data_IF_704662031842
#
_entry.id   IF_704662031842
#
_cell.length_a   1.000
_cell.length_b   1.000
_cell.length_c   1.000
_cell.angle_alpha   90.00
_cell.angle_beta   90.00
_cell.angle_gamma   90.00
#
_symmetry.space_group_name_H-M   'P 1'
#
loop_
_entity.id
_entity.type
_entity.pdbx_description
1 polymer ?
#
# COMPACT_ATOMS: atom_id res chain seq x y z
N UNK A 1 2.81 13.33 9.60
CA UNK A 1 3.90 12.52 10.60
C UNK A 1 3.40 11.45 10.98
N UNK A 2 4.01 9.71 10.85
CA UNK A 2 3.14 9.21 11.48
C UNK A 2 3.39 8.77 13.19
N UNK A 3 2.08 8.40 13.31
CA UNK A 3 1.70 8.28 14.99
C UNK A 3 1.72 6.44 15.24
N UNK A 4 1.55 6.39 16.63
CA UNK A 4 1.28 5.20 16.86
C UNK A 4 -0.35 4.72 16.46
N UNK A 5 -0.14 3.67 16.12
CA UNK A 5 -1.27 2.87 15.29
C UNK A 5 -1.71 3.04 14.07
N UNK A 6 -0.79 3.61 13.61
CA UNK A 6 -1.00 4.09 11.90
C UNK A 6 -0.84 2.82 11.55
N UNK A 7 -0.91 2.09 10.56
CA UNK A 7 -1.04 1.39 9.54
C UNK A 7 -0.12 1.91 8.41
N UNK A 8 1.23 1.34 7.87
CA UNK A 8 2.11 2.01 6.39
C UNK A 8 2.43 0.42 5.80
N UNK A 9 3.29 0.82 4.94
CA UNK A 9 3.27 -0.16 3.63
C UNK A 9 4.93 0.69 3.86
N UNK A 10 5.38 -0.45 4.31
CA UNK A 10 7.21 0.08 4.35
C UNK A 10 8.20 -1.07 3.53
N UNK A 11 9.09 -0.60 3.32
CA UNK A 11 9.79 -2.00 2.24
C UNK A 11 11.07 -2.28 2.95
N UNK A 12 11.81 -3.17 3.50
CA UNK A 12 12.43 -3.94 3.71
C UNK A 12 14.15 -3.27 2.93
N UNK A 13 14.91 -2.53 3.73
CA UNK A 13 16.39 -1.91 3.40
C UNK A 13 16.98 -2.83 4.03
N UNK A 14 17.24 -3.16 4.97
CA UNK A 14 18.33 -4.21 5.77
C UNK A 14 17.73 -4.60 6.66
N UNK A 15 19.08 -5.07 7.35
CA UNK A 15 19.01 -6.36 8.45
C UNK A 15 20.40 -6.25 9.17
N UNK A 16 19.87 -6.25 10.50
CA UNK A 16 21.17 -7.48 11.47
C UNK A 16 21.12 -8.50 11.58
N UNK A 17 21.57 -8.98 12.62
CA UNK A 17 21.16 -10.32 13.16
C UNK A 17 19.86 -10.39 14.27
N UNK A 18 19.82 -9.39 14.51
CA UNK A 18 18.72 -9.13 15.30
C UNK A 18 17.27 -8.46 15.19
N UNK A 19 17.36 -7.85 13.98
CA UNK A 19 16.18 -6.63 13.51
C UNK A 19 15.97 -6.64 12.17
N UNK A 20 15.20 -6.20 11.50
CA UNK A 20 14.52 -6.03 10.31
C UNK A 20 14.93 -4.27 9.86
N UNK A 21 15.76 -3.78 9.25
CA UNK A 21 15.30 -1.90 8.83
C UNK A 21 14.36 -1.89 7.89
N UNK A 22 13.34 -1.02 7.59
CA UNK A 22 11.91 -0.70 6.81
C UNK A 22 11.79 0.76 6.28
N UNK A 23 11.82 1.06 5.01
CA UNK A 23 11.71 2.53 4.82
C UNK A 23 10.28 2.96 4.86
N UNK A 24 9.90 4.06 5.91
CA UNK A 24 8.36 4.72 5.61
C UNK A 24 8.37 5.45 4.99
N UNK A 25 9.33 6.72 5.51
CA UNK A 25 9.03 7.94 4.46
C UNK A 25 10.85 7.91 4.31
N UNK A 26 10.99 9.26 4.20
CA UNK A 26 12.09 10.39 3.60
C UNK A 26 13.24 10.19 5.04
N UNK A 27 12.20 10.37 6.22
CA UNK A 27 12.61 11.00 6.96
C UNK A 27 13.64 10.42 8.61
N UNK A 28 12.76 8.95 8.37
CA UNK A 28 12.76 7.78 9.42
C UNK A 28 12.55 6.56 8.60
N UNK A 29 13.59 5.80 9.28
CA UNK A 29 13.66 4.13 9.18
C UNK A 29 12.71 3.45 10.39
N UNK A 30 11.80 2.67 9.50
CA UNK A 30 10.59 1.34 10.97
C UNK A 30 11.86 0.70 11.13
N UNK A 31 11.85 0.15 12.31
CA UNK A 31 12.62 -0.96 13.21
C UNK A 31 12.19 -1.90 13.24
N UNK A 32 12.06 -3.53 13.23
CA UNK A 32 11.38 -4.31 13.36
C UNK A 32 11.87 -5.40 14.18
N UNK A 33 11.44 -5.87 15.27
CA UNK A 33 12.29 -6.63 16.31
C UNK A 33 11.95 -8.72 15.36
N UNK A 34 12.51 -9.16 15.88
CA UNK A 34 12.54 -10.82 15.74
C UNK A 34 11.24 -10.98 16.93
N UNK A 35 10.53 -10.49 17.82
CA UNK A 35 9.57 -10.17 18.29
C UNK A 35 8.41 -9.74 18.16
N UNK A 36 8.34 -9.06 16.92
CA UNK A 36 7.43 -8.17 16.48
C UNK A 36 6.66 -8.61 14.52
N UNK A 37 7.52 -9.86 14.93
CA UNK A 37 7.01 -10.74 13.37
C UNK A 37 6.03 -12.09 13.93
N UNK A 38 5.07 -12.49 13.44
CA UNK A 38 4.47 -13.09 13.52
C UNK A 38 4.62 -14.83 13.54
N UNK A 39 6.04 -14.87 13.15
CA UNK A 39 6.48 -16.05 12.81
C UNK A 39 7.88 -15.99 14.03
N UNK A 40 7.67 -17.34 14.55
CA UNK A 40 9.23 -17.82 15.52
C UNK A 40 10.05 -17.49 14.80
N UNK A 41 11.12 -16.92 15.44
CA UNK A 41 12.41 -16.39 14.63
C UNK A 41 13.68 -17.14 15.72
N UNK A 42 14.10 -17.70 15.31
CA UNK A 42 15.37 -18.00 16.73
C UNK A 42 16.52 -17.60 16.44
N UNK A 43 17.12 -17.05 18.11
CA UNK A 43 18.07 -16.40 17.90
C UNK A 43 19.55 -17.18 16.84
N UNK A 44 20.20 -16.06 15.92
CA UNK A 44 21.18 -17.04 14.74
C UNK A 44 20.29 -17.29 13.60
N UNK A 45 18.87 -17.13 13.49
CA UNK A 45 18.38 -17.55 12.12
C UNK A 45 18.93 -16.21 11.26
N UNK A 46 19.02 -17.07 9.67
CA UNK A 46 19.04 -16.09 8.77
C UNK A 46 17.94 -15.46 8.69
N UNK A 47 17.64 -14.13 8.61
CA UNK A 47 16.68 -13.19 8.64
C UNK A 47 15.62 -13.12 7.09
N UNK A 48 16.70 -12.85 6.30
CA UNK A 48 16.75 -13.41 4.59
C UNK A 48 15.42 -14.16 4.34
N UNK A 49 15.53 -15.29 5.55
CA UNK A 49 14.44 -16.18 5.04
C UNK A 49 13.02 -15.97 5.30
N UNK A 50 12.59 -15.30 6.14
CA UNK A 50 11.35 -14.56 6.47
C UNK A 50 10.97 -13.38 5.97
N UNK A 51 11.89 -11.98 5.78
CA UNK A 51 11.69 -11.13 5.12
C UNK A 51 13.40 -10.81 4.36
N UNK A 52 12.83 -10.50 3.59
CA UNK A 52 14.33 -10.07 2.03
C UNK A 52 14.48 -8.62 1.59
N UNK A 53 15.75 -8.32 1.77
CA UNK A 53 15.76 -7.02 0.79
C UNK A 53 14.67 -6.97 -0.44
N UNK A 54 14.11 -5.78 -0.36
CA UNK A 54 13.05 -5.43 -1.08
C UNK A 54 11.75 -5.90 -1.04
N UNK A 55 11.27 -7.12 0.26
CA UNK A 55 10.27 -7.08 0.25
C UNK A 55 9.03 -5.88 1.03
N UNK A 56 8.48 -5.97 0.51
CA UNK A 56 7.20 -5.01 1.40
C UNK A 56 6.47 -5.33 2.31
N UNK A 57 6.20 -4.80 3.47
CA UNK A 57 5.40 -5.16 4.47
C UNK A 57 4.34 -4.30 4.71
N UNK A 58 2.82 -4.62 5.14
CA UNK A 58 1.76 -3.31 5.50
C UNK A 58 1.56 -4.05 7.05
N UNK A 59 2.56 -2.99 7.49
CA UNK A 59 3.03 -3.15 9.33
C UNK A 59 1.91 -1.95 10.26
N UNK A 60 2.15 -2.09 11.30
CA UNK A 60 1.71 -1.08 11.79
C UNK A 60 2.78 -0.07 12.89
N UNK A 61 2.83 1.13 13.10
CA UNK A 61 3.82 1.79 14.14
C UNK A 61 3.41 1.77 15.54
N UNK A 62 3.97 0.56 16.08
CA UNK A 62 4.09 0.55 17.64
C UNK A 62 4.53 1.70 18.69
N UNK A 63 5.58 2.91 18.14
CA UNK A 63 6.13 3.56 18.75
C UNK A 63 6.86 4.45 17.78
N UNK A 64 6.87 6.08 18.42
CA UNK A 64 7.86 6.78 17.43
C UNK A 64 8.55 7.07 18.10
N UNK A 65 9.73 7.30 17.46
CA UNK A 65 11.13 7.73 18.33
C UNK A 65 11.21 8.76 17.50
N UNK A 66 12.60 9.67 18.05
CA UNK A 66 13.25 10.67 17.62
C UNK A 66 13.66 10.34 15.86
N UNK A 67 14.42 9.89 15.40
CA UNK A 67 15.21 9.05 14.22
C UNK A 67 14.42 7.52 13.75
N UNK A 68 13.91 7.09 14.57
CA UNK A 68 13.34 5.88 14.20
C UNK A 68 11.94 5.25 14.58
N UNK A 69 11.14 4.32 13.81
CA UNK A 69 9.60 3.94 14.19
C UNK A 69 9.75 2.84 14.82
N UNK A 70 9.18 2.19 15.41
CA UNK A 70 8.70 0.95 15.81
C UNK A 70 8.16 0.56 15.01
N UNK A 71 7.97 -0.54 14.22
CA UNK A 71 7.00 -1.34 13.57
C UNK A 71 6.46 -2.43 14.15
N UNK A 72 5.54 -2.87 14.18
CA UNK A 72 4.87 -4.51 14.46
C UNK A 72 3.88 -5.19 13.10
N UNK A 73 4.75 -6.62 12.97
CA UNK A 73 3.58 -6.80 12.15
C UNK A 73 2.68 -8.62 12.89
N UNK A 74 2.48 -7.92 14.36
CA UNK A 74 1.58 -8.78 14.74
C UNK A 74 -0.01 -7.77 14.90
N UNK A 75 -1.16 -8.33 14.17
CA UNK A 75 -2.27 -7.47 14.20
C UNK A 75 -2.90 -8.53 12.99
N UNK A 76 -4.34 -8.00 13.30
CA UNK A 76 -5.23 -8.43 11.65
C UNK A 76 -4.98 -8.04 10.40
N UNK A 77 -4.34 -8.99 9.70
CA UNK A 77 -4.20 -8.23 8.19
C UNK A 77 -2.42 -7.43 7.91
N UNK A 78 -1.68 -7.65 9.00
CA UNK A 78 -0.61 -7.10 9.17
C UNK A 78 0.41 -8.26 8.18
N UNK A 79 1.01 -7.76 7.50
CA UNK A 79 1.85 -8.74 6.50
C UNK A 79 2.90 -8.18 5.79
N UNK A 80 3.94 -9.46 5.60
CA UNK A 80 4.36 -9.13 3.97
C UNK A 80 2.99 -9.15 2.35
N UNK A 81 3.26 -7.91 2.15
CA UNK A 81 2.54 -8.17 0.30
C UNK A 81 3.48 -8.12 -0.79
N UNK A 82 2.33 -8.98 -1.69
CA UNK A 82 3.80 -9.64 -2.95
C UNK A 82 2.86 -9.06 -4.24
N UNK A 83 3.89 -9.31 -5.15
CA UNK A 83 2.77 -8.65 -6.84
C UNK A 83 2.14 -7.53 -6.70
N UNK A 84 1.77 -7.36 -7.76
CA UNK A 84 0.95 -6.27 -7.91
C UNK A 84 2.06 -4.81 -8.20
N UNK A 85 1.24 -3.59 -7.83
CA UNK A 85 2.19 -2.53 -8.01
C UNK A 85 2.32 -1.78 -6.75
N UNK A 86 2.95 -0.97 -6.56
CA UNK A 86 3.41 0.11 -5.24
C UNK A 86 3.17 1.78 -5.84
N UNK A 87 2.49 2.11 -5.52
CA UNK A 87 2.85 3.68 -6.07
C UNK A 87 3.22 4.77 -4.51
N UNK A 88 3.26 5.47 -4.68
CA UNK A 88 3.38 6.88 -3.72
C UNK A 88 2.48 8.30 -4.19
N UNK A 89 1.47 8.33 -3.52
CA UNK A 89 0.79 9.87 -3.15
C UNK A 89 1.35 10.43 -2.10
N UNK A 90 1.28 12.05 -2.04
CA UNK A 90 1.35 13.16 -1.18
C UNK A 90 0.65 12.10 0.24
N UNK A 91 1.00 12.23 1.14
CA UNK A 91 0.27 11.44 2.45
C UNK A 91 -0.78 12.67 3.17
N UNK A 92 -0.86 13.70 2.69
CA UNK A 92 -1.65 14.32 3.16
C UNK A 92 -2.77 14.07 2.15
N UNK A 93 -2.79 13.56 1.01
CA UNK A 93 -4.12 13.06 0.23
C UNK A 93 -4.20 11.89 0.58
N UNK A 94 -3.77 11.22 1.65
CA UNK A 94 -4.24 9.44 1.56
C UNK A 94 -6.01 9.87 2.27
N UNK A 95 -6.28 10.73 3.62
CA UNK A 95 -7.53 10.86 3.63
C UNK A 95 -9.06 10.74 2.29
N UNK A 96 -8.17 11.80 1.47
CA UNK A 96 -9.19 11.62 -0.12
C UNK A 96 -8.98 10.51 -0.75
N UNK A 97 -8.01 9.66 -0.89
CA UNK A 97 -8.24 8.11 -1.66
C UNK A 97 -9.14 7.26 -0.88
N UNK A 98 -9.46 7.43 0.47
CA UNK A 98 -9.63 6.82 1.77
C UNK A 98 -11.20 7.06 1.36
N UNK A 99 -11.37 7.92 1.78
CA UNK A 99 -12.96 8.63 1.70
C UNK A 99 -13.96 8.98 2.92
N UNK A 100 -14.54 9.48 2.91
CA UNK A 100 -15.46 9.43 3.65
C UNK A 100 -15.88 7.87 4.02
N UNK A 101 -15.42 7.62 5.49
CA UNK A 101 -15.94 5.83 5.94
C UNK A 101 -15.82 5.52 4.74
N UNK A 102 -14.46 4.96 3.53
CA UNK A 102 -13.78 4.36 3.34
C UNK A 102 -14.68 4.30 1.67
N UNK A 103 -16.02 5.82 1.17
CA UNK A 103 -16.68 5.23 0.23
C UNK A 103 -15.57 5.40 -1.02
N UNK A 104 -14.01 6.19 -1.20
CA UNK A 104 -13.52 6.68 -1.89
C UNK A 104 -12.49 5.14 -2.61
N UNK A 105 -12.48 5.16 -1.54
CA UNK A 105 -10.98 3.33 -1.52
C UNK A 105 -12.38 2.03 -2.24
N UNK A 106 -13.56 2.33 -1.61
CA UNK A 106 -14.56 1.07 -2.15
C UNK A 106 -14.72 1.28 -3.42
N UNK A 107 -14.91 2.29 -3.91
CA UNK A 107 -15.38 2.89 -5.35
C UNK A 107 -14.29 2.46 -5.90
N UNK A 108 -13.40 2.44 -6.16
CA UNK A 108 -11.90 2.21 -6.77
C UNK A 108 -11.76 0.45 -6.69
N UNK A 109 -12.30 -0.25 -5.48
CA UNK A 109 -11.69 -1.57 -5.38
C UNK A 109 -12.55 -2.41 -6.39
N UNK A 110 -14.70 -1.73 -6.10
CA UNK A 110 -15.57 -2.35 -7.02
C UNK A 110 -15.20 -2.17 -8.31
N UNK A 111 -15.07 -1.11 -8.44
CA UNK A 111 -14.90 -0.64 -10.37
C UNK A 111 -13.85 -1.06 -11.15
N UNK A 112 -12.65 -0.99 -10.09
CA UNK A 112 -11.55 -2.12 -11.08
C UNK A 112 -11.65 -3.64 -10.37
N UNK A 113 -12.02 -3.96 -9.83
CA UNK A 113 -12.03 -5.47 -9.60
C UNK A 113 -10.21 -5.60 -8.55
N UNK A 114 -9.41 -4.78 -8.35
CA UNK A 114 -8.01 -5.11 -7.50
C UNK A 114 -8.16 -4.66 -6.11
N UNK A 115 -7.66 -5.41 -5.10
CA UNK A 115 -7.22 -5.15 -3.83
C UNK A 115 -6.12 -3.84 -3.81
N UNK A 116 -5.99 -2.97 -3.22
CA UNK A 116 -5.63 -1.86 -2.93
C UNK A 116 -5.53 -1.77 -1.59
N UNK A 117 -4.64 -1.21 -0.90
CA UNK A 117 -4.10 -0.79 0.35
C UNK A 117 -3.16 0.22 0.88
N UNK A 118 -4.00 0.85 1.25
CA UNK A 118 -3.38 2.44 1.40
C UNK A 118 -2.91 2.84 2.91
N UNK A 119 -1.10 2.86 2.51
CA UNK A 119 -0.15 2.90 4.03
C UNK A 119 -0.48 5.27 4.21
N UNK A 120 -0.79 4.94 5.74
CA UNK A 120 -1.14 6.52 6.23
C UNK A 120 0.55 7.10 5.88
N UNK A 121 1.60 6.59 5.10
CA UNK A 121 2.66 6.65 4.57
C UNK A 121 2.86 7.71 3.32
N UNK A 122 1.40 7.33 2.58
CA UNK A 122 1.37 7.32 0.96
C UNK A 122 1.63 6.63 -0.14
N UNK A 123 2.76 5.52 0.45
CA UNK A 123 3.18 4.48 -0.03
C UNK A 123 1.23 3.06 -0.38
N UNK A 124 1.12 2.84 -1.29
CA UNK A 124 -0.44 2.47 -1.95
C UNK A 124 0.38 1.27 -2.85
N UNK A 125 -0.69 0.13 -2.56
CA UNK A 125 -0.65 -1.26 -2.94
C UNK A 125 -1.57 -1.26 -3.55
N UNK A 126 -1.66 -2.12 -4.75
CA UNK A 126 -2.48 -2.07 -5.78
C UNK A 126 -2.56 -3.75 -6.78
N UNK A 127 -3.25 -4.70 -6.61
CA UNK A 127 -3.28 -5.89 -6.96
C UNK A 127 -4.07 -6.46 -7.83
N UNK A 128 -4.27 -6.83 -8.92
CA UNK A 128 -5.15 -7.59 -9.72
C UNK A 128 -4.27 -7.37 -11.17
N UNK A 129 -5.41 -7.92 -11.96
CA UNK A 129 -5.09 -8.18 -13.52
C UNK A 129 -4.22 -6.18 -14.59
N UNK A 130 -3.56 -6.96 -15.35
CA UNK A 130 -2.23 -5.92 -15.15
C UNK A 130 -2.78 -4.28 -15.53
N UNK A 131 -4.00 -4.76 -16.49
CA UNK A 131 -4.87 -3.72 -17.31
C UNK A 131 -5.49 -2.89 -16.40
N UNK A 132 -5.97 -3.81 -15.58
CA UNK A 132 -6.83 -3.20 -14.30
C UNK A 132 -6.17 -2.17 -13.23
N UNK A 133 -4.85 -2.97 -12.98
CA UNK A 133 -4.17 -2.10 -11.50
C UNK A 133 -3.94 -1.06 -12.47
N UNK A 134 -3.57 -0.64 -13.57
CA UNK A 134 -3.41 0.57 -14.34
C UNK A 134 -4.49 1.20 -14.41
N UNK A 135 -5.49 0.89 -14.57
CA UNK A 135 -6.55 2.04 -14.37
C UNK A 135 -6.87 2.75 -12.50
N UNK A 136 -6.96 1.55 -12.15
CA UNK A 136 -6.61 1.97 -10.53
C UNK A 136 -5.19 2.73 -9.86
N UNK A 137 -4.20 2.65 -10.56
CA UNK A 137 -3.31 3.54 -10.42
C UNK A 137 -3.47 4.73 -10.95
N UNK A 138 -4.30 4.83 -12.35
CA UNK A 138 -4.29 6.32 -13.03
C UNK A 138 -5.35 6.80 -11.94
N UNK A 139 -6.41 7.02 -11.27
CA UNK A 139 -7.68 7.06 -10.90
C UNK A 139 -7.02 7.46 -9.51
N UNK A 140 -6.53 6.72 -8.99
CA UNK A 140 -5.63 7.44 -7.59
C UNK A 140 -4.58 8.50 -7.76
N UNK A 141 -3.86 8.45 -9.17
CA UNK A 141 -3.18 9.77 -9.34
C UNK A 141 -3.82 10.74 -9.45
N UNK A 142 -5.03 10.84 -10.64
CA UNK A 142 -5.99 11.14 -10.30
C UNK A 142 -6.46 12.46 -8.64
N UNK A 143 -6.92 11.36 -8.11
CA UNK A 143 -7.47 11.90 -6.77
C UNK A 143 -5.99 12.16 -5.78
N UNK A 144 -5.11 12.27 -6.09
CA UNK A 144 -3.66 12.71 -5.39
C UNK A 144 -3.17 13.86 -5.84
N UNK A 145 -3.77 14.65 -7.06
CA UNK A 145 -3.73 15.87 -8.25
C UNK A 145 -4.58 16.73 -7.47
N UNK A 146 -6.23 15.87 -7.78
CA UNK A 146 -7.28 16.66 -8.49
C UNK A 146 -8.18 16.35 -6.86
N UNK A 147 -7.85 16.14 -5.88
CA UNK A 147 -8.33 15.94 -4.49
C UNK A 147 -9.41 16.69 -4.11
N UNK A 148 -8.77 17.94 -4.22
CA UNK A 148 -9.76 19.68 -3.53
C UNK A 148 -11.08 19.85 -4.59
N UNK A 149 -10.64 19.01 -5.54
CA UNK A 149 -12.27 19.50 -6.29
C UNK A 149 -13.48 19.22 -5.90
N UNK A 150 -14.27 20.10 -5.95
CA UNK A 150 -15.61 19.62 -5.48
C UNK A 150 -16.37 18.65 -6.48
N UNK A 151 -17.16 17.67 -6.33
CA UNK A 151 -17.82 16.77 -6.59
C UNK A 151 -16.87 15.63 -7.20
N UNK A 152 -15.56 15.39 -6.35
CA UNK A 152 -14.59 14.21 -6.84
C UNK A 152 -14.77 13.01 -7.61
N UNK A 153 -16.06 12.06 -6.10
CA UNK A 153 -16.39 10.96 -6.44
C UNK A 153 -17.25 10.62 -7.82
N UNK A 154 -18.01 11.65 -7.92
CA UNK A 154 -18.55 11.40 -9.48
C UNK A 154 -17.95 11.30 -10.44
N UNK A 155 -16.37 12.57 -10.41
CA UNK A 155 -15.41 12.78 -11.72
C UNK A 155 -14.91 11.42 -11.57
N UNK A 156 -14.23 10.76 -10.34
CA UNK A 156 -13.67 9.62 -9.96
C UNK A 156 -14.51 8.28 -11.01
N UNK A 157 -15.65 8.03 -10.49
CA UNK A 157 -16.98 6.99 -11.34
C UNK A 157 -16.82 7.02 -12.77
N UNK A 158 -16.81 8.26 -13.08
CA UNK A 158 -16.82 8.59 -14.23
C UNK A 158 -15.61 8.16 -15.02
N UNK A 159 -14.73 8.53 -14.52
CA UNK A 159 -12.97 8.16 -14.99
C UNK A 159 -13.18 6.62 -15.08
N UNK A 160 -13.35 6.09 -14.40
CA UNK A 160 -12.99 4.23 -13.92
C UNK A 160 -14.31 3.83 -14.86
N UNK A 161 -15.25 4.23 -14.90
CA UNK A 161 -16.30 3.73 -16.01
C UNK A 161 -15.55 3.14 -17.59
N UNK A 162 -15.19 5.16 -18.32
CA UNK A 162 -14.68 5.07 -19.27
C UNK A 162 -13.40 4.00 -19.40
N UNK A 163 -12.43 4.12 -18.12
CA UNK A 163 -11.11 3.15 -18.54
C UNK A 163 -11.55 1.60 -18.65
N UNK A 164 -12.66 1.51 -17.54
CA UNK A 164 -12.87 -0.01 -18.07
C UNK A 164 -13.36 -0.42 -18.80
N UNK A 165 -14.21 0.44 -19.66
CA UNK A 165 -15.07 -0.09 -21.09
C UNK A 165 -14.07 0.04 -21.40
N UNK A 166 -12.89 0.30 -22.08
CA UNK A 166 -11.72 0.45 -22.78
C UNK A 166 -11.20 -1.01 -22.48
N UNK A 167 -10.72 -0.86 -21.62
CA UNK A 167 -10.17 -2.29 -21.08
C UNK A 167 -10.78 -3.51 -21.73
N UNK A 168 -12.35 -3.64 -21.18
CA UNK A 168 -12.99 -4.64 -21.88
C UNK A 168 -13.18 -4.87 -23.17
N UNK A 169 -13.35 -3.85 -24.22
CA UNK A 169 -13.20 -3.63 -25.53
C UNK A 169 -11.53 -4.20 -25.70
N UNK A 170 -10.45 -4.19 -25.27
CA UNK A 170 -9.29 -5.45 -25.23
C UNK A 170 -8.82 -6.33 -25.36
N UNK A 171 -9.87 -6.52 -23.94
CA UNK A 171 -10.01 -7.73 -23.71
C UNK A 171 -10.43 -8.87 -24.82
N UNK A 172 -11.84 -8.08 -25.20
CA UNK A 172 -12.67 -8.88 -26.32
C UNK A 172 -11.80 -9.15 -27.80
N UNK A 173 -10.50 -8.34 -28.02
CA UNK A 173 -9.97 -8.11 -29.39
C UNK A 173 -9.07 -9.19 -29.27
N UNK A 174 -8.54 -9.35 -27.88
CA UNK A 174 -7.09 -10.39 -27.70
C UNK A 174 -7.40 -11.81 -27.57
N UNK A 175 -8.89 -11.84 -27.34
CA UNK A 175 -9.26 -13.71 -27.68
C UNK A 175 -8.98 -14.41 -28.58
N UNK A 176 -7.68 -15.35 -28.74
CA UNK A 176 -7.83 -15.90 -29.87
C UNK A 176 -9.18 -17.05 -30.19
N UNK A 177 -9.25 -16.80 -31.67
CA UNK A 177 -10.90 -17.54 -32.11
C UNK A 177 -10.46 -19.07 -31.92
#
# INVERSE_FOLDING_TARGET
NPRPGDMVIAKITDMTNSLWFAKVDSFRDGLMTLREVPEYVDDGADLTQFYNFGDYVLAKVAAVGRTNLMLTLKGPGLRKISGGRIIEINSAKVPRVIGKQGSMISLLKDKTGCRIIVGQNGLVWVQGAPEHELVAVDAINYINEKGHLQGLTDKVSDLLDKAMKNVVVHDSEEKPQ
#
